data_IF_462195276223
#
_entry.id   IF_462195276223
#
_cell.length_a   1.000
_cell.length_b   1.000
_cell.length_c   1.000
_cell.angle_alpha   90.00
_cell.angle_beta   90.00
_cell.angle_gamma   90.00
#
_symmetry.space_group_name_H-M   'P 1'
#
loop_
_entity.id
_entity.type
_entity.pdbx_description
1 polymer ?
#
# COMPACT_ATOMS: atom_id res chain seq x y z
N UNK A 1 36.99 -6.68 -26.49
CA UNK A 1 36.21 -7.93 -26.15
C UNK A 1 35.74 -6.66 -24.13
N UNK A 2 35.55 -5.63 -24.73
CA UNK A 2 34.94 -4.21 -23.80
C UNK A 2 33.94 -3.74 -24.12
N UNK A 3 32.75 -4.27 -24.66
CA UNK A 3 31.14 -3.56 -24.19
C UNK A 3 30.72 -3.95 -23.25
N UNK A 4 30.98 -5.10 -22.41
CA UNK A 4 29.85 -5.52 -21.43
C UNK A 4 30.43 -4.92 -20.40
N UNK A 5 31.72 -4.14 -19.96
CA UNK A 5 31.99 -3.70 -18.56
C UNK A 5 31.28 -2.78 -18.31
N UNK A 6 31.12 -1.94 -19.29
CA UNK A 6 30.12 -0.52 -19.36
C UNK A 6 28.49 -0.90 -18.81
N UNK A 7 27.76 -1.75 -19.40
CA UNK A 7 26.91 -2.03 -19.03
C UNK A 7 26.57 -2.44 -17.69
N UNK A 8 26.89 -3.16 -16.74
CA UNK A 8 26.89 -3.30 -15.79
C UNK A 8 27.30 -2.29 -14.33
N UNK A 9 27.94 -1.29 -15.49
CA UNK A 9 28.38 -0.19 -14.41
C UNK A 9 27.31 0.83 -14.34
N UNK A 10 26.66 1.30 -15.54
CA UNK A 10 25.13 2.13 -15.49
C UNK A 10 24.15 1.61 -14.84
N UNK A 11 23.97 -0.33 -14.96
CA UNK A 11 22.63 -0.38 -13.82
C UNK A 11 23.07 -0.31 -12.72
N UNK A 12 24.54 -0.13 -12.49
CA UNK A 12 24.88 -0.54 -10.71
C UNK A 12 24.96 1.22 -9.88
N UNK A 13 25.16 2.10 -11.05
CA UNK A 13 24.52 3.46 -10.92
C UNK A 13 23.20 3.82 -10.88
N UNK A 14 22.42 3.17 -11.77
CA UNK A 14 21.21 3.82 -11.17
C UNK A 14 20.61 2.91 -10.17
N UNK A 15 20.71 1.96 -10.03
CA UNK A 15 20.40 1.18 -8.47
C UNK A 15 20.53 1.82 -7.00
N UNK A 16 22.02 2.58 -7.31
CA UNK A 16 22.12 3.39 -5.85
C UNK A 16 21.19 4.53 -6.16
N UNK A 17 21.25 5.08 -7.45
CA UNK A 17 20.68 6.52 -7.52
C UNK A 17 18.65 6.26 -7.17
N UNK A 18 18.73 5.04 -7.44
CA UNK A 18 16.66 4.63 -6.51
C UNK A 18 17.25 4.70 -5.10
N UNK A 19 17.91 4.03 -4.67
CA UNK A 19 18.37 3.68 -3.33
C UNK A 19 18.26 4.88 -2.79
N UNK A 20 18.84 6.26 -3.39
CA UNK A 20 19.03 7.35 -2.37
C UNK A 20 17.61 8.26 -2.52
N UNK A 21 17.22 8.09 -3.81
CA UNK A 21 15.45 8.34 -3.64
C UNK A 21 14.64 7.87 -2.31
N UNK A 22 14.64 7.26 -2.31
CA UNK A 22 13.62 6.32 -0.87
C UNK A 22 13.95 7.00 0.18
N UNK A 23 15.75 7.60 0.71
CA UNK A 23 16.41 7.66 1.93
C UNK A 23 15.56 9.36 2.10
N UNK A 24 15.51 9.72 1.11
CA UNK A 24 15.34 11.48 1.50
C UNK A 24 13.84 11.95 1.39
N UNK A 25 12.86 10.66 1.33
CA UNK A 25 11.16 11.38 1.48
C UNK A 25 11.09 11.15 3.26
N UNK A 26 12.22 11.16 4.23
CA UNK A 26 11.31 10.76 5.52
C UNK A 26 11.43 11.91 6.47
N UNK A 27 10.75 12.71 6.02
CA UNK A 27 10.20 13.70 6.78
C UNK A 27 9.13 13.33 7.51
N UNK A 28 9.06 12.48 8.68
CA UNK A 28 8.02 12.87 9.60
C UNK A 28 6.36 12.87 9.23
N UNK A 29 6.24 12.02 8.68
CA UNK A 29 4.68 11.89 8.80
C UNK A 29 4.11 12.47 10.38
N UNK A 30 3.73 13.45 10.90
CA UNK A 30 2.71 13.95 11.35
C UNK A 30 1.88 12.94 12.18
N UNK A 31 1.94 12.24 13.02
CA UNK A 31 1.60 11.39 13.92
C UNK A 31 0.10 11.61 13.89
N UNK A 32 -1.26 11.48 12.94
CA UNK A 32 -2.44 11.92 13.38
C UNK A 32 -3.07 10.79 14.59
N UNK A 33 -3.57 11.26 15.28
CA UNK A 33 -4.26 10.78 16.14
C UNK A 33 -5.19 9.90 15.78
N UNK A 34 -4.93 8.48 16.30
CA UNK A 34 -5.81 7.85 15.38
C UNK A 34 -6.31 6.56 16.55
N UNK A 35 -7.82 7.00 17.52
CA UNK A 35 -8.26 6.28 17.63
C UNK A 35 -9.46 5.32 17.20
N UNK A 36 -8.65 4.42 16.41
CA UNK A 36 -9.22 3.75 15.27
C UNK A 36 -8.95 2.02 15.92
N UNK A 37 -9.76 1.28 16.59
CA UNK A 37 -9.19 0.18 17.31
C UNK A 37 -9.37 -0.71 16.14
N UNK A 38 -8.81 -0.20 14.80
CA UNK A 38 -8.75 -1.48 14.27
C UNK A 38 -6.99 -1.23 13.56
N UNK A 39 -6.59 -0.13 13.88
CA UNK A 39 -4.97 0.03 13.06
C UNK A 39 -3.99 -0.18 13.42
N UNK A 40 -3.79 -0.82 15.16
CA UNK A 40 -2.59 -1.35 15.74
C UNK A 40 -2.19 -2.75 15.15
N UNK A 41 -3.12 -3.53 14.65
CA UNK A 41 -2.66 -5.45 14.58
C UNK A 41 -2.01 -4.61 13.29
N UNK A 42 -2.05 -3.90 11.97
CA UNK A 42 -1.16 -3.97 10.55
C UNK A 42 -0.30 -3.09 10.72
N UNK A 43 0.12 -1.71 12.12
CA UNK A 43 1.55 -1.42 11.97
C UNK A 43 2.51 -2.36 12.28
N UNK A 44 2.48 -3.09 13.33
CA UNK A 44 2.96 -3.86 14.70
C UNK A 44 3.65 -5.09 13.41
N UNK A 45 2.71 -5.70 12.81
CA UNK A 45 3.23 -6.46 11.83
C UNK A 45 4.18 -6.10 10.60
N UNK A 46 4.17 -4.63 10.59
CA UNK A 46 5.29 -4.17 9.13
C UNK A 46 6.49 -4.33 9.56
N UNK A 47 6.48 -3.83 11.28
CA UNK A 47 8.10 -3.93 11.56
C UNK A 47 8.88 -5.07 11.81
N UNK A 48 8.06 -6.13 11.87
CA UNK A 48 8.60 -7.86 11.67
C UNK A 48 8.93 -7.91 10.54
N UNK A 49 7.57 -7.89 9.61
CA UNK A 49 7.86 -7.91 8.18
C UNK A 49 9.04 -7.27 7.74
N UNK A 50 8.88 -6.15 7.93
CA UNK A 50 10.55 -5.60 7.12
C UNK A 50 11.78 -6.11 7.46
N UNK A 51 11.70 -6.23 9.01
CA UNK A 51 12.67 -6.56 9.49
C UNK A 51 13.22 -8.12 8.90
N UNK A 52 11.91 -9.05 8.73
CA UNK A 52 12.51 -10.36 7.66
C UNK A 52 12.63 -9.89 6.04
N UNK A 53 12.31 -9.27 5.59
CA UNK A 53 12.87 -8.54 4.61
C UNK A 53 14.08 -8.35 4.10
N UNK A 54 14.84 -7.88 4.97
CA UNK A 54 15.72 -6.99 5.42
C UNK A 54 16.93 -8.76 5.60
N UNK A 55 16.48 -9.40 6.38
CA UNK A 55 16.96 -10.37 6.83
C UNK A 55 16.98 -11.48 5.41
N UNK A 56 16.16 -11.38 4.64
CA UNK A 56 16.29 -12.06 3.14
C UNK A 56 17.43 -11.50 2.13
N UNK A 57 17.27 -10.40 2.45
CA UNK A 57 18.22 -9.61 1.41
C UNK A 57 19.94 -10.17 1.89
N UNK A 58 19.45 -9.81 3.18
CA UNK A 58 21.33 -10.52 3.98
C UNK A 58 21.63 -11.65 3.19
N UNK A 59 20.65 -12.41 3.26
CA UNK A 59 20.40 -14.22 3.31
C UNK A 59 21.02 -14.20 2.21
N UNK A 60 20.56 -14.06 1.21
CA UNK A 60 20.24 -13.89 -0.42
C UNK A 60 22.16 -13.20 -0.71
N UNK A 61 22.88 -12.28 -0.25
CA UNK A 61 23.78 -11.75 -0.44
C UNK A 61 25.12 -12.57 -0.13
N UNK A 62 24.52 -13.31 1.39
CA UNK A 62 25.63 -13.99 2.04
C UNK A 62 25.59 -15.69 0.91
N UNK A 63 24.53 -16.22 0.38
CA UNK A 63 24.45 -17.16 -0.51
C UNK A 63 24.94 -16.74 -1.76
N UNK A 64 24.74 -15.58 -1.99
CA UNK A 64 25.11 -15.25 -3.16
C UNK A 64 26.98 -15.37 -3.50
N UNK A 65 27.67 -15.24 -2.31
CA UNK A 65 29.05 -15.09 -2.33
C UNK A 65 29.25 -16.26 -2.15
N UNK A 66 28.73 -17.26 -1.35
CA UNK A 66 29.08 -18.67 -1.21
C UNK A 66 28.88 -19.36 -2.91
N UNK A 67 28.08 -18.81 -3.72
CA UNK A 67 27.94 -19.48 -5.05
C UNK A 67 29.14 -19.19 -5.77
N UNK A 68 29.17 -17.79 -5.78
CA UNK A 68 30.66 -17.09 -6.06
C UNK A 68 32.03 -18.05 -6.02
N UNK A 69 32.14 -17.89 -4.26
CA UNK A 69 33.42 -19.01 -4.00
C UNK A 69 33.63 -20.20 -4.65
N UNK A 70 32.07 -20.75 -4.66
CA UNK A 70 32.08 -22.51 -4.91
C UNK A 70 32.22 -22.34 -6.73
N UNK A 71 32.05 -21.56 -7.35
CA UNK A 71 32.32 -21.12 -9.06
C UNK A 71 34.08 -21.20 -9.11
N UNK A 72 34.60 -20.29 -8.18
CA UNK A 72 35.99 -20.12 -8.51
C UNK A 72 36.92 -21.04 -7.71
N UNK A 73 36.56 -22.07 -6.95
CA UNK A 73 37.20 -23.49 -6.41
C UNK A 73 36.61 -24.52 -6.96
N UNK A 74 37.41 -25.65 -6.70
CA UNK A 74 37.39 -26.86 -6.94
C UNK A 74 36.00 -27.83 -5.95
N UNK A 75 34.96 -27.02 -6.02
CA UNK A 75 33.59 -27.92 -5.32
C UNK A 75 33.01 -28.68 -6.25
N UNK A 76 32.41 -29.83 -5.87
CA UNK A 76 31.49 -30.77 -6.73
C UNK A 76 30.23 -29.75 -7.00
N UNK A 77 29.88 -30.58 -8.15
CA UNK A 77 28.77 -30.04 -9.27
C UNK A 77 27.40 -30.09 -8.10
N UNK A 78 27.57 -31.40 -7.72
CA UNK A 78 26.26 -31.37 -6.49
C UNK A 78 26.18 -30.11 -5.71
N UNK A 79 27.09 -30.02 -5.03
CA UNK A 79 27.24 -29.08 -4.01
C UNK A 79 26.99 -27.33 -4.79
N UNK A 80 27.36 -27.33 -5.50
CA UNK A 80 27.30 -25.77 -6.82
C UNK A 80 25.53 -26.47 -6.73
N UNK A 81 25.10 -26.97 -7.25
CA UNK A 81 23.71 -26.66 -7.44
C UNK A 81 23.10 -27.03 -6.21
N UNK A 82 23.20 -27.39 -4.87
CA UNK A 82 22.45 -27.31 -3.97
C UNK A 82 22.67 -25.52 -3.47
N UNK A 83 23.68 -25.07 -3.69
CA UNK A 83 23.98 -23.80 -3.70
C UNK A 83 23.20 -22.79 -4.21
N UNK A 84 22.88 -23.03 -5.72
CA UNK A 84 21.66 -22.38 -6.78
C UNK A 84 20.12 -22.92 -6.06
N UNK A 85 19.78 -23.94 -5.89
CA UNK A 85 18.35 -24.02 -5.39
C UNK A 85 17.99 -23.30 -3.91
N UNK A 86 19.59 -23.21 -3.37
CA UNK A 86 18.83 -22.06 -1.67
C UNK A 86 19.07 -20.56 -2.29
N UNK A 87 19.73 -20.38 -3.39
CA UNK A 87 19.96 -18.62 -3.27
C UNK A 87 18.49 -18.75 -4.36
N UNK A 88 18.14 -19.60 -5.05
CA UNK A 88 16.79 -19.39 -5.78
C UNK A 88 15.29 -19.32 -4.67
N UNK A 89 15.72 -20.23 -3.72
CA UNK A 89 14.53 -20.45 -2.83
C UNK A 89 14.57 -18.85 -2.17
N UNK A 90 15.91 -18.56 -1.81
CA UNK A 90 15.46 -17.01 -0.94
C UNK A 90 14.88 -16.06 -1.64
N UNK A 91 15.43 -16.11 -3.25
CA UNK A 91 14.69 -15.05 -4.00
C UNK A 91 13.42 -15.01 -4.34
N UNK A 92 13.04 -16.20 -4.48
CA UNK A 92 11.61 -16.30 -4.44
C UNK A 92 10.94 -15.95 -3.39
N UNK A 93 11.04 -15.94 -2.21
CA UNK A 93 10.76 -15.80 -0.90
C UNK A 93 10.71 -14.02 -0.71
N UNK A 94 11.79 -13.35 -1.02
CA UNK A 94 11.98 -12.21 -1.25
C UNK A 94 10.67 -11.45 -2.18
N UNK A 95 10.67 -12.17 -3.36
CA UNK A 95 9.51 -11.49 -4.54
C UNK A 95 8.22 -11.83 -3.55
N UNK A 96 7.76 -12.92 -3.20
CA UNK A 96 6.91 -12.87 -1.98
C UNK A 96 6.29 -11.93 -1.10
N UNK A 97 7.96 -11.77 -0.32
CA UNK A 97 7.87 -10.76 0.75
C UNK A 97 7.14 -9.46 0.09
N UNK A 98 7.63 -8.66 -0.82
CA UNK A 98 7.57 -7.28 -1.65
C UNK A 98 6.05 -7.61 -2.53
N UNK A 99 5.70 -8.40 -3.57
CA UNK A 99 4.24 -8.48 -3.40
C UNK A 99 3.62 -8.56 -2.35
N UNK A 100 3.57 -9.25 -1.08
CA UNK A 100 2.74 -8.72 0.10
C UNK A 100 2.82 -7.24 0.67
N UNK A 101 3.87 -6.79 0.72
CA UNK A 101 4.24 -5.11 1.02
C UNK A 101 3.25 -4.62 0.22
N UNK A 102 3.39 -4.63 -1.78
CA UNK A 102 3.08 -3.69 -2.55
C UNK A 102 1.30 -3.99 -2.42
N UNK A 103 0.79 -5.11 -1.77
CA UNK A 103 -0.84 -5.19 -1.66
C UNK A 103 -0.88 -4.52 -0.23
N UNK A 104 -0.16 -4.28 0.50
CA UNK A 104 -0.80 -3.68 1.81
C UNK A 104 -0.45 -2.09 1.41
N UNK A 105 0.61 -1.37 1.00
CA UNK A 105 0.47 -0.27 0.24
C UNK A 105 -0.55 0.01 -0.57
N UNK A 106 -0.48 -1.17 -1.58
CA UNK A 106 -2.36 -0.38 -2.14
C UNK A 106 -3.29 -0.59 -1.60
N UNK A 107 -3.65 -1.46 -0.68
CA UNK A 107 -4.71 -1.02 0.67
C UNK A 107 -4.80 0.38 1.05
N UNK A 108 -3.34 0.51 1.83
CA UNK A 108 -3.27 1.90 2.11
C UNK A 108 -3.45 2.69 1.59
N UNK A 109 -3.27 3.19 0.26
CA UNK A 109 -3.02 4.24 -0.86
C UNK A 109 -4.66 4.02 -1.10
N UNK A 110 -5.15 3.06 -1.01
CA UNK A 110 -7.13 3.00 -1.69
C UNK A 110 -7.99 4.19 -0.30
N UNK A 111 -7.65 3.19 0.80
CA UNK A 111 -7.92 4.11 2.21
C UNK A 111 -7.93 5.48 2.34
N UNK A 112 -6.43 5.67 2.09
CA UNK A 112 -6.48 7.27 2.00
C UNK A 112 -6.98 8.14 1.10
N UNK A 113 -6.93 7.70 -0.12
CA UNK A 113 -7.86 8.32 -0.94
C UNK A 113 -9.50 8.69 -0.83
N UNK A 114 -10.13 7.75 -0.47
CA UNK A 114 -11.40 7.59 -0.01
C UNK A 114 -11.47 8.47 1.60
N UNK A 115 -10.58 8.59 2.12
CA UNK A 115 -10.60 9.21 3.28
C UNK A 115 -10.73 10.60 2.91
N UNK A 116 -9.52 11.21 1.74
CA UNK A 116 -9.75 12.56 1.65
C UNK A 116 -10.68 12.83 0.64
N UNK A 117 -11.37 12.32 0.21
CA UNK A 117 -12.95 12.26 -0.46
C UNK A 117 -14.00 12.76 0.42
N UNK A 118 -14.19 11.57 1.26
CA UNK A 118 -14.75 12.13 2.18
C UNK A 118 -14.69 13.14 3.10
N UNK A 119 -13.44 13.59 3.55
CA UNK A 119 -13.41 15.17 4.20
C UNK A 119 -13.61 16.24 3.59
N UNK A 120 -13.26 16.05 1.45
CA UNK A 120 -14.02 17.07 1.16
C UNK A 120 -15.50 16.65 1.08
N UNK A 121 -16.11 16.17 0.75
CA UNK A 121 -17.80 15.94 0.89
C UNK A 121 -18.32 16.47 2.31
N UNK A 122 -17.50 16.31 3.67
CA UNK A 122 -17.47 16.85 5.31
C UNK A 122 -17.76 18.07 4.73
N UNK A 123 -16.75 19.40 4.40
CA UNK A 123 -16.24 20.60 4.19
C UNK A 123 -17.67 20.60 3.26
N UNK A 124 -18.16 20.54 2.15
CA UNK A 124 -19.23 20.57 1.61
C UNK A 124 -20.15 20.44 2.37
N UNK A 125 -20.81 19.06 2.90
CA UNK A 125 -21.92 19.42 3.54
C UNK A 125 -21.96 20.78 4.50
N UNK A 126 -20.67 20.83 5.55
CA UNK A 126 -20.52 22.30 6.11
C UNK A 126 -21.01 23.03 5.62
N UNK A 127 -20.64 23.28 4.42
CA UNK A 127 -21.14 24.88 3.49
C UNK A 127 -22.36 25.33 3.51
N UNK A 128 -23.20 23.34 2.54
CA UNK A 128 -24.50 23.61 2.05
C UNK A 128 -25.39 23.84 3.94
N UNK A 129 -25.06 23.64 5.20
CA UNK A 129 -26.02 23.63 5.97
C UNK A 129 -25.75 24.94 6.11
N UNK A 130 -24.67 26.06 6.37
CA UNK A 130 -24.13 27.30 6.46
C UNK A 130 -24.99 28.71 5.90
N UNK A 131 -25.13 27.82 4.44
CA UNK A 131 -25.66 28.41 3.46
C UNK A 131 -27.66 28.09 3.02
N UNK A 132 -27.21 26.93 3.86
CA UNK A 132 -29.13 26.74 4.51
C UNK A 132 -29.86 27.43 5.52
N UNK A 133 -28.79 27.77 6.52
CA UNK A 133 -29.56 28.46 7.64
C UNK A 133 -29.51 29.90 7.54
N UNK A 134 -28.33 30.34 6.29
CA UNK A 134 -28.71 31.87 5.75
C UNK A 134 -30.02 32.43 4.99
N UNK A 135 -30.26 30.77 4.26
CA UNK A 135 -31.34 31.44 3.48
C UNK A 135 -32.89 31.35 4.37
N UNK A 136 -32.62 30.31 5.67
CA UNK A 136 -33.93 30.40 6.68
C UNK A 136 -34.16 31.74 6.87
N UNK A 137 -32.43 31.99 7.93
CA UNK A 137 -32.77 33.81 8.51
C UNK A 137 -33.25 34.62 7.68
N UNK A 138 -33.26 34.64 6.58
CA UNK A 138 -33.59 35.10 5.58
C UNK A 138 -35.04 35.22 4.90
N UNK A 139 -35.77 34.43 5.39
CA UNK A 139 -36.67 34.19 4.99
C UNK A 139 -38.37 34.24 5.76
N UNK A 140 -38.97 35.31 5.27
CA UNK A 140 -39.91 36.22 5.75
C UNK A 140 -40.75 34.88 5.95
N UNK A 141 -41.71 34.96 7.57
CA UNK A 141 -42.82 34.52 7.79
C UNK A 141 -43.95 33.54 7.05
N UNK A 142 -43.75 34.32 5.96
CA UNK A 142 -44.34 34.45 4.40
C UNK A 142 -43.64 34.22 3.55
N UNK A 143 -43.10 32.81 3.27
CA UNK A 143 -41.64 32.82 2.30
C UNK A 143 -42.73 32.64 0.94
N UNK A 144 -41.68 33.15 -0.18
CA UNK A 144 -42.08 33.54 -1.54
C UNK A 144 -41.59 32.07 -2.31
N UNK A 145 -42.90 31.97 -3.38
CA UNK A 145 -42.42 30.66 -4.21
C UNK A 145 -40.68 30.54 -4.68
N UNK A 146 -40.22 31.37 -4.70
CA UNK A 146 -38.77 31.45 -5.18
C UNK A 146 -37.91 31.21 -3.85
N UNK A 147 -38.46 31.56 -2.95
CA UNK A 147 -37.48 30.58 -1.32
C UNK A 147 -37.38 29.84 -1.17
N UNK A 148 -38.70 29.49 -1.11
CA UNK A 148 -39.25 27.57 -0.77
C UNK A 148 -38.59 27.15 -1.92
N UNK A 149 -38.22 26.83 -3.51
CA UNK A 149 -37.73 26.87 -4.36
C UNK A 149 -36.09 26.70 -3.81
N UNK A 150 -35.59 27.88 -3.61
CA UNK A 150 -34.03 27.85 -2.90
C UNK A 150 -33.67 27.05 -1.71
N UNK A 151 -34.65 26.88 -0.72
CA UNK A 151 -34.65 25.89 0.34
C UNK A 151 -34.66 24.53 -0.21
N UNK A 152 -35.43 24.10 -1.06
CA UNK A 152 -35.38 22.69 -1.53
C UNK A 152 -34.35 22.44 -2.31
N UNK A 153 -33.96 23.39 -2.93
CA UNK A 153 -32.80 22.91 -4.07
C UNK A 153 -31.86 22.80 -3.28
N UNK A 154 -30.95 23.94 -2.36
CA UNK A 154 -30.18 23.45 -0.99
C UNK A 154 -30.77 22.07 -0.38
N UNK A 155 -31.96 21.49 0.55
CA UNK A 155 -31.90 20.19 0.71
C UNK A 155 -31.50 19.09 -0.38
N UNK A 156 -32.13 18.85 -1.65
CA UNK A 156 -31.24 18.08 -2.75
C UNK A 156 -30.04 17.94 -2.55
N UNK A 157 -29.09 19.28 -2.24
CA UNK A 157 -27.48 18.94 -2.55
C UNK A 157 -26.65 18.21 -1.08
N UNK A 158 -27.83 18.84 0.14
CA UNK A 158 -27.33 18.35 1.57
C UNK A 158 -27.66 16.72 1.03
N UNK A 159 -28.83 16.28 0.39
CA UNK A 159 -29.16 14.91 0.81
C UNK A 159 -28.23 14.02 -0.17
N UNK A 160 -27.96 14.63 -1.42
CA UNK A 160 -26.97 14.44 -2.87
C UNK A 160 -25.41 14.05 -2.14
N UNK A 161 -25.31 15.34 -1.46
CA UNK A 161 -23.94 14.98 -0.41
C UNK A 161 -23.58 14.21 0.49
N UNK A 162 -24.81 13.67 1.42
CA UNK A 162 -24.98 12.85 2.29
C UNK A 162 -24.46 11.27 1.68
N UNK A 163 -25.76 11.66 0.31
CA UNK A 163 -25.39 10.09 -0.29
C UNK A 163 -24.10 9.40 -0.88
N UNK A 164 -23.37 10.49 -1.56
CA UNK A 164 -22.05 9.87 -2.12
C UNK A 164 -21.10 9.88 -0.76
N UNK A 165 -21.14 10.37 0.34
CA UNK A 165 -20.28 9.83 1.23
C UNK A 165 -20.71 8.63 1.87
N UNK A 166 -22.13 8.57 2.27
CA UNK A 166 -22.57 6.73 2.46
C UNK A 166 -21.66 5.68 1.44
N UNK A 167 -22.15 6.10 -0.01
CA UNK A 167 -21.16 5.10 -1.16
C UNK A 167 -19.99 4.87 -0.70
N UNK A 168 -19.31 5.90 -0.38
CA UNK A 168 -17.73 5.82 -0.39
C UNK A 168 -17.67 4.98 0.93
N UNK A 169 -17.85 5.09 2.16
CA UNK A 169 -18.28 4.49 3.42
C UNK A 169 -18.40 2.47 2.76
N UNK A 170 -19.65 2.38 1.99
CA UNK A 170 -19.78 1.05 1.62
C UNK A 170 -18.54 0.67 0.69
N UNK A 171 -18.28 1.33 -0.45
CA UNK A 171 -17.01 0.83 -1.28
C UNK A 171 -15.91 0.83 -0.46
N UNK A 172 -15.66 1.33 0.90
CA UNK A 172 -14.22 1.20 2.29
C UNK A 172 -14.54 -0.44 2.73
N UNK A 173 -15.74 -0.60 3.34
CA UNK A 173 -16.74 -1.84 3.45
C UNK A 173 -16.09 -2.93 2.62
N UNK A 174 -16.28 -2.97 1.81
CA UNK A 174 -16.44 -3.89 0.75
C UNK A 174 -15.29 -4.03 -0.10
N UNK A 175 -14.01 -3.45 0.13
CA UNK A 175 -12.42 -3.97 0.09
C UNK A 175 -11.92 -4.71 1.18
N UNK A 176 -12.60 -6.01 1.35
CA UNK A 176 -11.75 -7.11 2.48
C UNK A 176 -10.38 -7.30 1.78
N UNK A 177 -9.64 -7.60 2.29
CA UNK A 177 -8.22 -7.94 2.30
C UNK A 177 -8.07 -9.33 1.46
N UNK A 178 -7.33 -9.64 0.33
CA UNK A 178 -7.27 -10.38 -0.11
C UNK A 178 -7.88 -11.75 -0.63
N UNK A 179 -7.46 -12.82 -1.62
CA UNK A 179 -7.74 -13.87 -1.87
C UNK A 179 -6.53 -14.84 -1.27
N UNK A 180 -7.06 -15.94 -0.62
CA UNK A 180 -5.98 -16.90 0.03
C UNK A 180 -5.26 -17.39 -0.88
N UNK A 181 -4.27 -16.74 -1.26
CA UNK A 181 -3.00 -17.59 -1.82
C UNK A 181 -3.20 -19.22 -1.27
N UNK A 182 -3.77 -19.90 -2.15
CA UNK A 182 -3.41 -21.44 -1.61
C UNK A 182 -1.88 -21.82 -1.92
N UNK A 183 -1.04 -22.03 -1.22
CA UNK A 183 0.28 -22.43 -0.59
C UNK A 183 -0.23 -23.88 -1.09
N UNK A 184 -0.84 -24.81 -1.83
CA UNK A 184 -0.99 -26.30 -1.77
C UNK A 184 0.17 -26.54 -2.01
N UNK A 185 0.71 -27.16 -0.72
CA UNK A 185 1.85 -28.07 -0.59
C UNK A 185 1.53 -29.35 -0.99
N UNK A 186 1.67 -29.61 -2.30
CA UNK A 186 2.30 -30.90 -2.82
C UNK A 186 3.75 -31.25 -2.20
N UNK A 187 3.83 -31.88 -1.17
CA UNK A 187 4.81 -32.76 -0.54
C UNK A 187 4.06 -33.84 -0.75
N UNK A 188 4.31 -34.19 -2.41
CA UNK A 188 3.92 -35.68 -3.08
C UNK A 188 5.62 -36.53 -1.78
N UNK A 189 5.59 -36.48 -1.01
CA UNK A 189 6.45 -37.47 -0.59
C UNK A 189 6.13 -38.98 -1.22
N UNK A 190 6.39 -39.19 -2.29
CA UNK A 190 6.75 -41.04 -2.91
C UNK A 190 8.10 -40.91 -2.33
N UNK A 191 8.85 -41.86 -1.65
CA UNK A 191 8.53 -43.62 -1.31
C UNK A 191 9.28 -44.05 -0.04
N UNK A 192 8.00 -44.95 0.66
CA UNK A 192 8.62 -46.41 1.01
C UNK A 192 10.14 -46.65 0.93
#
# INVERSE_FOLDING_TARGET
MLKLSNQFKIISICLLSLMELFLINNNQIKAMNNNDPGTSNNIYNSLGEYSKYQNLLLEQRIKAQEVINALEHQVSENDKKLLFEQLETIHKQIILTQQKHLNIQQQITTKLIFLNQIKILEQNYSLLMQEMIEIINNTPLYASEEQINLLRNKQIMINQNQEHINQILEQMRNQSPIPRINLSHNNTSQKR
#
